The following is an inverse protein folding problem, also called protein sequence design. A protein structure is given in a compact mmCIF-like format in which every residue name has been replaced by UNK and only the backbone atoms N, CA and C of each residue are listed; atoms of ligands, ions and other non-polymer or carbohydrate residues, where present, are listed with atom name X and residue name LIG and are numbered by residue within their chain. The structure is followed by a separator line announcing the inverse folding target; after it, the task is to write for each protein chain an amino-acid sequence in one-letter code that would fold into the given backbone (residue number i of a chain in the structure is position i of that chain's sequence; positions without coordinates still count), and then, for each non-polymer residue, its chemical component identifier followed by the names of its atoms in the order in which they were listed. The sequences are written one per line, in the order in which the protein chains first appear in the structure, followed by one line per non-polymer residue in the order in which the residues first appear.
data_IF_981624012373
#
_entry.id   IF_981624012373
#
_cell.length_a   1.000
_cell.length_b   1.000
_cell.length_c   1.000
_cell.angle_alpha   90.00
_cell.angle_beta   90.00
_cell.angle_gamma   90.00
#
_symmetry.space_group_name_H-M   'P 1'
#
loop_
_entity.id
_entity.type
_entity.pdbx_description
1 polymer ?
#
# COMPACT_ATOMS: atom_id res chain seq x y z
N UNK A 1 -30.39 30.75 -24.51
CA UNK A 1 -30.16 30.59 -23.27
C UNK A 1 -31.34 29.88 -23.02
N UNK A 2 -31.06 28.66 -22.87
CA UNK A 2 -32.35 27.90 -22.18
C UNK A 2 -32.70 28.23 -21.06
N UNK A 3 -33.57 28.63 -20.62
CA UNK A 3 -34.46 28.94 -19.12
C UNK A 3 -34.45 27.59 -18.88
N UNK A 4 -34.32 26.95 -17.85
CA UNK A 4 -34.53 25.70 -16.82
C UNK A 4 -36.20 26.27 -15.81
N UNK A 5 -37.38 25.63 -16.84
CA UNK A 5 -38.63 26.22 -16.15
C UNK A 5 -39.14 25.37 -14.88
N UNK A 6 -38.25 24.63 -14.36
CA UNK A 6 -38.87 24.30 -12.93
C UNK A 6 -37.47 24.70 -11.96
N UNK A 7 -37.55 25.04 -10.87
CA UNK A 7 -36.79 25.11 -9.85
C UNK A 7 -35.79 23.95 -9.34
N UNK A 8 -34.35 23.38 -9.43
CA UNK A 8 -34.00 21.90 -9.34
C UNK A 8 -34.42 22.07 -8.18
N UNK A 9 -35.16 20.72 -7.99
CA UNK A 9 -35.29 19.99 -6.75
C UNK A 9 -34.00 19.89 -5.91
N UNK A 10 -33.58 20.68 -4.60
CA UNK A 10 -32.16 20.77 -4.04
C UNK A 10 -32.33 19.53 -2.80
N UNK A 11 -32.99 19.19 -2.77
CA UNK A 11 -33.51 17.83 -2.56
C UNK A 11 -33.26 16.42 -2.64
N UNK A 12 -33.20 15.98 -4.15
CA UNK A 12 -32.90 15.23 -5.00
C UNK A 12 -31.40 15.25 -5.08
N UNK A 13 -30.50 16.23 -4.44
CA UNK A 13 -29.24 16.19 -5.21
C UNK A 13 -28.09 15.39 -4.16
N UNK A 14 -27.72 14.63 -4.14
CA UNK A 14 -26.69 13.46 -3.51
C UNK A 14 -25.75 14.85 -2.32
N UNK A 15 -26.07 14.10 -0.97
CA UNK A 15 -25.91 14.75 0.04
C UNK A 15 -24.09 13.61 0.57
N UNK A 16 -23.26 14.88 0.76
CA UNK A 16 -22.09 14.32 1.08
C UNK A 16 -21.31 13.80 -0.38
N UNK A 17 -20.36 13.12 -0.08
CA UNK A 17 -19.27 13.17 -1.42
C UNK A 17 -18.65 11.34 -0.75
N UNK A 18 -18.82 10.36 -1.52
CA UNK A 18 -18.07 9.36 -1.41
C UNK A 18 -16.49 9.54 -2.13
N UNK A 19 -16.63 10.29 -2.71
CA UNK A 19 -15.19 10.38 -3.90
C UNK A 19 -14.29 10.45 -2.54
N UNK A 20 -14.56 11.94 -1.65
CA UNK A 20 -13.82 12.26 -0.38
C UNK A 20 -13.29 10.83 1.07
N UNK A 21 -12.32 10.60 0.87
CA UNK A 21 -12.21 9.49 2.17
C UNK A 21 -11.85 9.84 3.70
N UNK A 22 -13.68 10.30 3.96
CA UNK A 22 -13.01 11.76 5.43
C UNK A 22 -13.02 10.99 6.53
N UNK A 23 -14.10 9.56 6.41
CA UNK A 23 -14.25 8.20 7.27
C UNK A 23 -12.76 7.56 7.60
N UNK A 24 -12.27 7.29 8.70
CA UNK A 24 -10.94 6.47 8.78
C UNK A 24 -11.16 5.20 9.66
N UNK A 25 -11.17 4.04 9.23
CA UNK A 25 -11.31 2.75 9.91
C UNK A 25 -9.66 2.32 10.52
N UNK A 26 -9.36 2.66 12.03
CA UNK A 26 -8.36 2.97 12.55
C UNK A 26 -8.07 1.95 13.32
N UNK A 27 -8.96 0.80 13.67
CA UNK A 27 -9.34 -0.62 14.22
C UNK A 27 -9.78 -1.61 13.64
N UNK A 28 -9.68 -3.06 13.95
CA UNK A 28 -10.70 -4.04 13.14
C UNK A 28 -11.92 -3.47 13.31
N UNK A 29 -12.31 -3.15 14.61
CA UNK A 29 -13.80 -2.85 14.74
C UNK A 29 -14.21 -1.30 15.21
N UNK A 30 -13.64 -0.57 14.79
CA UNK A 30 -13.04 0.88 14.96
C UNK A 30 -13.03 1.93 13.38
N UNK A 31 -14.30 2.71 13.63
CA UNK A 31 -13.86 3.84 11.82
C UNK A 31 -14.38 5.10 13.41
N UNK A 32 -13.21 6.06 12.73
CA UNK A 32 -13.83 7.27 13.43
C UNK A 32 -14.39 8.23 12.22
N UNK A 33 -15.19 9.28 12.51
CA UNK A 33 -15.89 10.25 11.73
C UNK A 33 -16.18 11.07 11.79
N UNK A 34 -15.66 12.03 11.34
CA UNK A 34 -15.32 13.73 11.67
C UNK A 34 -16.30 14.24 12.17
N UNK A 35 -16.09 15.15 13.52
CA UNK A 35 -17.20 16.29 13.58
C UNK A 35 -18.37 16.54 12.99
N UNK A 36 -18.16 16.92 12.04
CA UNK A 36 -19.08 17.37 10.94
C UNK A 36 -19.87 17.17 9.86
N UNK A 37 -19.42 15.33 9.96
CA UNK A 37 -20.64 14.12 9.25
C UNK A 37 -21.97 14.38 9.78
N UNK A 38 -22.69 14.55 9.08
CA UNK A 38 -23.85 14.56 9.43
C UNK A 38 -24.40 15.63 9.99
N UNK A 39 -23.37 16.41 10.18
CA UNK A 39 -23.67 17.66 10.95
C UNK A 39 -23.85 17.51 12.62
N UNK A 40 -22.86 16.73 12.66
CA UNK A 40 -22.45 16.10 14.33
C UNK A 40 -23.48 15.52 15.21
N UNK A 41 -24.88 15.20 14.23
CA UNK A 41 -25.92 14.64 14.97
C UNK A 41 -25.98 13.03 15.49
N UNK A 42 -24.33 12.55 16.22
CA UNK A 42 -24.43 11.48 16.58
C UNK A 42 -24.76 10.59 17.63
N UNK A 43 -25.48 11.87 18.35
CA UNK A 43 -25.92 11.50 19.80
C UNK A 43 -27.59 11.95 20.04
N UNK A 44 -28.24 10.76 20.03
CA UNK A 44 -29.51 10.72 20.68
C UNK A 44 -30.76 9.56 19.21
N UNK A 45 -29.98 9.41 19.07
CA UNK A 45 -30.90 8.61 17.85
C UNK A 45 -31.48 8.86 16.39
N UNK A 46 -31.28 10.04 16.18
CA UNK A 46 -31.67 10.67 15.06
C UNK A 46 -31.14 10.58 13.59
N UNK A 47 -30.13 9.45 14.09
CA UNK A 47 -28.86 9.01 13.12
C UNK A 47 -28.87 8.03 12.58
N UNK A 48 -29.18 7.31 11.61
CA UNK A 48 -28.59 5.87 11.10
C UNK A 48 -27.61 6.21 10.57
N UNK A 49 -26.12 5.47 10.41
CA UNK A 49 -25.11 4.98 9.66
C UNK A 49 -24.39 3.87 9.92
N UNK A 50 -24.63 3.50 8.54
CA UNK A 50 -23.91 2.63 7.59
C UNK A 50 -22.63 2.43 7.33
N UNK A 51 -21.92 0.94 7.23
CA UNK A 51 -20.98 0.60 6.55
C UNK A 51 -21.74 0.26 5.14
N UNK A 52 -21.49 0.57 3.97
CA UNK A 52 -21.73 0.30 2.56
C UNK A 52 -20.44 -0.06 1.93
N UNK A 53 -20.35 -1.58 1.10
CA UNK A 53 -19.43 -2.38 0.35
C UNK A 53 -19.95 -2.91 -0.54
N UNK A 54 -18.90 -2.78 -1.90
CA UNK A 54 -19.39 -2.88 -2.85
C UNK A 54 -17.43 -4.24 -3.70
N UNK A 55 -17.86 -5.30 -3.80
CA UNK A 55 -16.66 -6.21 -4.06
C UNK A 55 -16.90 -5.88 -5.64
N UNK A 56 -17.48 -5.41 -6.51
CA UNK A 56 -17.49 -4.96 -7.44
C UNK A 56 -17.54 -3.73 -8.02
N UNK A 57 -16.93 -2.49 -6.80
CA UNK A 57 -16.51 -1.29 -6.89
C UNK A 57 -17.80 -0.67 -7.41
N UNK A 58 -19.15 -0.91 -7.54
CA UNK A 58 -20.26 -0.25 -7.96
C UNK A 58 -21.03 0.76 -6.86
N UNK A 59 -20.38 1.25 -5.72
CA UNK A 59 -20.77 1.88 -5.07
C UNK A 59 -20.90 3.30 -5.70
N UNK A 60 -21.94 3.96 -5.72
CA UNK A 60 -22.56 5.16 -6.32
C UNK A 60 -23.25 5.87 -5.13
N UNK A 61 -23.46 7.56 -5.60
CA UNK A 61 -23.96 8.49 -4.56
C UNK A 61 -24.98 8.77 -5.34
N UNK A 62 -26.63 8.72 -4.58
CA UNK A 62 -27.51 9.43 -5.47
C UNK A 62 -28.43 10.03 -4.84
N UNK A 63 -28.89 10.86 -4.92
CA UNK A 63 -30.05 11.37 -4.13
C UNK A 63 -30.62 10.82 -2.77
N UNK A 64 -30.96 9.53 -3.46
CA UNK A 64 -31.28 8.00 -2.62
C UNK A 64 -30.21 7.26 -1.58
N UNK A 65 -28.92 8.48 -1.81
CA UNK A 65 -27.99 8.13 -0.96
C UNK A 65 -27.18 6.91 -1.37
N UNK A 66 -26.61 6.53 -0.93
CA UNK A 66 -25.19 5.07 -1.23
C UNK A 66 -26.02 4.11 -1.96
N UNK A 67 -25.77 3.78 -3.16
CA UNK A 67 -26.44 2.75 -4.05
C UNK A 67 -25.53 1.75 -4.54
N UNK A 68 -25.71 0.75 -5.45
CA UNK A 68 -24.84 -0.48 -6.12
C UNK A 68 -23.99 -1.32 -4.68
N UNK A 69 -24.19 -1.27 -3.70
CA UNK A 69 -23.73 -2.07 -2.51
C UNK A 69 -24.23 -3.21 -2.77
N UNK A 70 -22.86 -4.82 -2.67
CA UNK A 70 -23.58 -5.83 -2.30
C UNK A 70 -24.71 -6.37 -1.81
N UNK A 71 -24.77 -5.48 -0.43
CA UNK A 71 -25.68 -6.02 0.81
C UNK A 71 -26.85 -5.46 0.40
N UNK A 72 -28.30 -6.69 -0.14
CA UNK A 72 -29.12 -6.10 -0.06
C UNK A 72 -30.09 -6.41 1.25
N UNK A 73 -30.87 -5.49 1.32
CA UNK A 73 -31.67 -5.09 2.49
C UNK A 73 -31.60 -6.11 3.67
N UNK A 74 -30.74 -5.90 4.62
CA UNK A 74 -30.77 -6.56 6.32
C UNK A 74 -29.30 -6.96 5.99
N UNK A 75 -28.55 -6.72 5.15
CA UNK A 75 -26.66 -7.03 5.26
C UNK A 75 -25.94 -5.56 5.81
N UNK A 76 -26.31 -4.62 5.55
CA UNK A 76 -25.33 -3.27 6.11
C UNK A 76 -25.00 -3.63 7.32
N UNK A 77 -23.96 -3.35 7.89
CA UNK A 77 -23.51 -2.90 8.95
C UNK A 77 -23.64 -1.78 9.57
N UNK A 78 -24.54 -1.60 10.51
CA UNK A 78 -25.02 -0.70 10.84
C UNK A 78 -23.77 -0.13 11.94
N UNK A 79 -23.11 0.85 11.92
CA UNK A 79 -22.00 1.66 12.92
C UNK A 79 -22.84 1.27 14.50
N UNK A 80 -22.19 1.19 15.42
CA UNK A 80 -22.49 1.96 16.70
C UNK A 80 -21.45 3.15 17.17
N UNK A 81 -22.31 4.42 17.44
CA UNK A 81 -21.80 5.18 18.39
C UNK A 81 -20.77 4.85 19.46
N UNK A 82 -20.05 4.74 19.77
CA UNK A 82 -18.82 4.96 21.16
C UNK A 82 -18.87 5.96 21.52
N UNK A 83 -18.85 6.94 20.57
CA UNK A 83 -18.70 8.40 21.19
C UNK A 83 -17.22 8.84 21.20
N UNK A 84 -16.53 8.08 22.05
CA UNK A 84 -14.96 8.60 22.37
C UNK A 84 -14.19 7.41 22.12
N UNK A 85 -12.88 7.99 20.98
CA UNK A 85 -11.88 6.89 20.64
C UNK A 85 -11.62 6.24 21.83
N UNK A 86 -11.30 4.77 22.21
CA UNK A 86 -9.82 4.32 22.50
C UNK A 86 -8.57 4.90 22.69
N UNK A 87 -8.16 5.03 24.00
CA UNK A 87 -6.96 5.34 24.08
C UNK A 87 -5.21 4.74 23.00
N UNK A 88 -5.53 3.77 22.99
CA UNK A 88 -4.21 3.50 22.21
C UNK A 88 -4.86 3.89 20.73
N UNK A 89 -5.78 4.05 19.83
CA UNK A 89 -6.60 4.62 19.03
C UNK A 89 -5.71 5.93 18.90
N UNK A 90 -6.19 6.85 20.14
CA UNK A 90 -5.54 8.34 20.14
C UNK A 90 -3.75 8.12 19.70
N UNK A 91 -3.46 7.25 20.63
CA UNK A 91 -1.79 7.23 20.31
C UNK A 91 -1.67 7.28 19.37
N UNK A 92 -1.96 6.28 18.50
CA UNK A 92 -1.26 6.11 17.36
C UNK A 92 -2.16 6.98 16.32
N UNK A 93 -3.14 7.75 16.39
CA UNK A 93 -3.83 8.83 15.41
C UNK A 93 -4.15 9.90 16.14
N UNK A 94 -2.69 10.57 16.96
CA UNK A 94 -3.10 11.49 17.53
C UNK A 94 -3.95 12.83 16.98
N UNK A 95 -3.55 12.87 15.55
CA UNK A 95 -4.20 14.11 14.72
C UNK A 95 -6.11 14.32 14.88
N UNK A 96 -6.41 12.53 14.52
CA UNK A 96 -7.74 12.56 14.66
C UNK A 96 -8.34 12.54 16.04
N UNK A 97 -7.88 12.14 17.39
CA UNK A 97 -8.18 12.39 18.44
C UNK A 97 -8.11 14.51 18.72
N UNK A 98 -7.30 14.54 18.50
CA UNK A 98 -7.37 16.23 18.51
C UNK A 98 -8.16 16.78 17.27
N UNK A 99 -8.39 16.98 16.80
CA UNK A 99 -9.81 16.92 15.40
C UNK A 99 -10.90 16.46 15.94
N UNK A 100 -11.28 15.84 17.26
CA UNK A 100 -12.57 15.76 17.55
C UNK A 100 -13.24 14.27 16.84
N UNK A 101 -12.63 13.38 16.35
CA UNK A 101 -13.45 12.20 15.80
C UNK A 101 -14.09 11.73 16.89
N UNK A 102 -15.40 11.08 16.08
CA UNK A 102 -15.97 10.09 16.63
C UNK A 102 -16.02 8.89 16.38
N UNK A 103 -15.81 7.70 17.57
CA UNK A 103 -15.79 6.96 17.58
C UNK A 103 -17.12 5.70 17.14
N UNK A 104 -16.75 4.71 15.63
CA UNK A 104 -17.87 4.05 15.76
C UNK A 104 -17.38 2.71 15.26
N UNK A 105 -18.39 1.97 16.17
CA UNK A 105 -18.22 0.50 16.39
C UNK A 105 -18.45 0.07 15.33
N UNK A 106 -17.79 -1.38 14.56
CA UNK A 106 -18.62 -1.94 13.48
C UNK A 106 -18.67 -3.11 14.00
N UNK A 107 -19.97 -3.49 14.34
CA UNK A 107 -20.20 -4.68 14.91
C UNK A 107 -20.32 -6.12 14.19
N UNK A 108 -19.06 -6.30 13.46
CA UNK A 108 -18.93 -7.28 12.43
C UNK A 108 -18.28 -8.25 12.61
N UNK A 109 -17.82 -9.67 12.76
CA UNK A 109 -16.52 -10.44 12.49
C UNK A 109 -15.78 -10.24 11.93
N UNK A 110 -14.45 -10.51 12.66
CA UNK A 110 -13.23 -10.71 12.01
C UNK A 110 -12.86 -10.82 10.07
N UNK A 111 -13.94 -12.18 9.77
CA UNK A 111 -14.01 -12.54 8.53
C UNK A 111 -14.21 -11.56 7.74
N UNK A 112 -15.38 -10.56 8.37
CA UNK A 112 -16.54 -10.19 7.10
C UNK A 112 -15.66 -8.72 7.08
N UNK A 113 -14.73 -8.31 8.22
CA UNK A 113 -13.86 -7.20 8.25
C UNK A 113 -12.90 -6.98 6.84
N UNK A 114 -12.24 -8.42 6.97
CA UNK A 114 -11.08 -9.22 5.98
C UNK A 114 -11.60 -8.78 4.85
N UNK A 115 -12.64 -8.97 4.29
CA UNK A 115 -13.48 -9.39 3.51
C UNK A 115 -13.85 -7.92 2.81
N UNK A 116 -14.18 -7.21 3.67
CA UNK A 116 -14.55 -5.66 3.41
C UNK A 116 -13.49 -4.62 2.89
N UNK A 117 -12.02 -5.04 3.72
CA UNK A 117 -10.98 -4.60 3.13
C UNK A 117 -10.30 -4.72 1.97
N UNK A 118 -11.29 -5.33 1.20
CA UNK A 118 -10.82 -5.76 -0.69
C UNK A 118 -12.00 -4.99 -1.13
N UNK A 119 -12.66 -4.55 -0.69
CA UNK A 119 -13.99 -3.88 -1.58
C UNK A 119 -13.67 -2.25 -1.70
N UNK A 120 -14.84 -2.26 -2.45
CA UNK A 120 -15.35 -0.40 -3.11
C UNK A 120 -15.91 -0.37 -0.61
N UNK A 121 -15.59 0.49 -0.45
CA UNK A 121 -15.98 0.87 0.78
C UNK A 121 -16.52 2.83 1.02
N UNK A 122 -17.78 3.05 1.62
CA UNK A 122 -18.19 4.20 2.00
C UNK A 122 -19.10 3.62 3.08
N UNK A 123 -18.96 5.02 4.09
CA UNK A 123 -19.97 5.20 5.21
C UNK A 123 -21.22 5.81 5.02
N UNK A 124 -22.31 5.79 4.90
CA UNK A 124 -23.44 6.48 4.61
C UNK A 124 -24.57 6.70 6.27
N UNK A 125 -25.21 8.34 6.09
CA UNK A 125 -26.24 8.54 7.18
C UNK A 125 -27.17 8.90 6.62
N UNK A 126 -28.46 8.58 7.40
CA UNK A 126 -29.26 8.47 7.18
C UNK A 126 -30.64 9.15 8.28
N UNK A 127 -31.38 10.11 8.39
CA UNK A 127 -32.22 10.52 9.33
C UNK A 127 -33.24 9.49 9.82
N UNK A 128 -33.65 9.57 10.94
CA UNK A 128 -35.07 8.73 11.80
C UNK A 128 -35.85 7.88 10.37
N UNK A 129 -36.20 9.46 9.60
CA UNK A 129 -37.06 9.18 8.61
C UNK A 129 -36.91 8.34 7.33
N UNK A 130 -35.25 7.52 7.32
CA UNK A 130 -34.26 6.99 6.15
C UNK A 130 -33.93 8.17 5.43
N UNK A 131 -34.10 9.34 5.17
CA UNK A 131 -33.81 10.26 4.23
C UNK A 131 -31.65 10.33 4.65
N UNK A 132 -31.42 10.14 3.67
CA UNK A 132 -29.92 10.36 3.26
C UNK A 132 -29.14 11.95 3.96
N UNK A 133 -28.34 11.61 4.58
CA UNK A 133 -28.32 13.23 5.62
C UNK A 133 -26.04 13.59 4.21
N UNK A 134 -25.76 11.85 4.90
CA UNK A 134 -24.31 12.60 4.51
C UNK A 134 -23.45 11.17 3.79
N UNK A 135 -22.73 11.25 3.20
CA UNK A 135 -22.08 9.93 3.15
C UNK A 135 -20.06 10.41 2.48
N UNK A 136 -19.35 9.14 2.85
CA UNK A 136 -17.93 9.26 2.42
C UNK A 136 -17.22 8.54 2.24
N UNK A 137 -16.34 8.03 1.35
CA UNK A 137 -15.26 6.69 1.69
C UNK A 137 -14.52 6.77 2.32
N UNK A 138 -13.64 5.82 2.79
CA UNK A 138 -13.41 5.29 4.15
C UNK A 138 -11.67 4.82 3.93
N UNK A 139 -10.47 5.74 4.82
CA UNK A 139 -9.14 5.38 4.96
C UNK A 139 -9.15 3.81 5.67
N UNK A 140 -8.44 2.89 5.23
CA UNK A 140 -8.34 1.56 5.85
C UNK A 140 -6.82 0.98 6.65
N UNK A 141 -5.89 2.26 7.08
CA UNK A 141 -5.14 1.86 7.16
C UNK A 141 -4.60 1.09 7.95
N UNK A 142 -5.80 2.02 9.27
CA UNK A 142 -5.80 1.31 10.40
C UNK A 142 -5.59 -0.08 11.02
N UNK A 143 -7.26 -0.24 10.10
CA UNK A 143 -7.75 -1.58 10.41
C UNK A 143 -7.02 -2.66 9.69
N UNK A 144 -6.05 -2.34 8.61
CA UNK A 144 -5.07 -3.25 7.96
C UNK A 144 -4.08 -3.24 8.75
N UNK A 145 -3.82 -2.47 9.52
CA UNK A 145 -2.37 -2.33 10.47
C UNK A 145 -2.25 -3.83 11.90
N UNK A 146 -4.01 -2.96 12.46
CA UNK A 146 -4.81 -4.17 13.52
C UNK A 146 -4.72 -5.56 12.79
N UNK A 147 -5.21 -6.03 11.91
CA UNK A 147 -5.46 -6.85 11.13
C UNK A 147 -4.42 -7.48 10.64
N UNK A 148 -3.21 -7.13 10.36
CA UNK A 148 -2.13 -7.88 9.19
C UNK A 148 -0.82 -7.44 9.21
N UNK A 149 -0.35 -6.61 10.49
CA UNK A 149 0.52 -6.48 10.86
C UNK A 149 1.72 -7.02 10.84
N UNK A 150 2.76 -7.38 9.97
CA UNK A 150 3.55 -8.63 9.86
C UNK A 150 5.34 -7.99 10.07
N UNK A 151 5.48 -8.93 10.27
CA UNK A 151 7.07 -9.05 10.61
C UNK A 151 8.16 -9.86 10.65
N UNK A 152 7.60 -10.87 9.54
CA UNK A 152 8.10 -12.13 9.01
C UNK A 152 8.81 -11.49 7.70
N UNK A 153 9.34 -12.95 7.34
CA UNK A 153 9.92 -12.71 5.77
C UNK A 153 9.12 -12.19 4.28
N UNK A 154 9.83 -11.34 4.14
CA UNK A 154 9.23 -10.65 2.49
C UNK A 154 10.31 -10.62 1.51
N UNK A 155 9.85 -10.56 0.44
CA UNK A 155 10.85 -10.38 -0.78
C UNK A 155 11.52 -11.89 -1.04
N UNK A 156 11.89 -12.51 -1.55
CA UNK A 156 12.64 -13.11 -2.25
C UNK A 156 13.73 -14.16 -0.73
N UNK A 157 12.75 -15.69 -0.56
CA UNK A 157 13.96 -16.24 0.68
C UNK A 157 14.40 -17.52 -0.11
N UNK A 158 16.33 -17.46 -0.35
CA UNK A 158 16.83 -18.59 -0.75
C UNK A 158 16.57 -20.02 0.31
N UNK A 159 16.27 -21.20 -0.03
CA UNK A 159 16.29 -22.02 0.55
C UNK A 159 17.75 -22.95 0.51
N UNK A 160 18.56 -23.51 1.07
CA UNK A 160 19.91 -24.00 1.26
C UNK A 160 19.56 -25.40 1.31
N UNK A 161 18.67 -25.89 0.92
CA UNK A 161 18.40 -27.58 0.95
C UNK A 161 18.86 -28.37 -0.03
N UNK A 162 19.87 -27.59 -1.42
CA UNK A 162 20.08 -28.06 -2.29
C UNK A 162 19.11 -28.30 -3.36
N UNK A 163 17.85 -27.68 -2.99
CA UNK A 163 16.55 -27.76 -4.22
C UNK A 163 16.86 -26.44 -5.17
N UNK A 164 17.55 -25.49 -5.06
CA UNK A 164 17.40 -24.01 -5.78
C UNK A 164 15.93 -23.37 -5.65
N UNK A 165 15.45 -24.20 -4.77
CA UNK A 165 13.74 -23.47 -3.99
C UNK A 165 13.82 -22.25 -3.75
N UNK A 166 12.91 -21.13 -4.24
CA UNK A 166 12.74 -19.79 -3.66
C UNK A 166 11.68 -19.23 -3.31
N UNK A 167 10.82 -19.27 -2.19
CA UNK A 167 9.74 -18.66 -2.16
C UNK A 167 9.64 -16.62 -1.83
N UNK A 168 8.89 -16.45 -2.74
CA UNK A 168 9.03 -15.08 -2.91
C UNK A 168 7.60 -14.87 -2.02
N UNK A 169 7.56 -13.13 -1.56
CA UNK A 169 6.59 -13.44 -0.62
C UNK A 169 6.63 -11.76 -0.41
N UNK A 170 5.29 -11.36 -1.00
CA UNK A 170 4.66 -10.23 -0.80
C UNK A 170 3.52 -9.70 0.30
N UNK A 171 3.51 -9.12 1.11
CA UNK A 171 2.10 -8.39 1.45
C UNK A 171 1.37 -7.68 0.63
N UNK A 172 -0.03 -7.96 1.00
CA UNK A 172 -1.00 -7.50 0.24
C UNK A 172 -2.16 -8.36 0.01
N UNK A 173 -2.68 -7.46 1.77
CA UNK A 173 -3.78 -7.72 2.25
C UNK A 173 -4.85 -7.29 1.78
N UNK A 174 -5.13 -6.36 0.85
CA UNK A 174 -6.06 -5.90 0.20
C UNK A 174 -6.46 -6.39 -0.88
N UNK A 175 -5.48 -7.11 -1.60
CA UNK A 175 -5.73 -7.52 -2.69
C UNK A 175 -6.56 -8.39 -3.21
N UNK A 176 -7.40 -9.02 -4.47
CA UNK A 176 -8.07 -10.32 -4.25
C UNK A 176 -7.22 -11.35 -5.03
N UNK A 177 -6.32 -10.94 -5.93
CA UNK A 177 -5.69 -12.26 -6.93
C UNK A 177 -3.98 -11.73 -6.62
N UNK A 178 -3.02 -12.05 -6.53
CA UNK A 178 -1.86 -11.97 -6.73
C UNK A 178 -1.35 -13.14 -7.76
N UNK A 179 -0.98 -12.88 -9.02
CA UNK A 179 -0.28 -13.71 -9.87
C UNK A 179 1.15 -13.45 -10.22
N UNK A 180 2.53 -14.12 -9.84
CA UNK A 180 3.58 -13.88 -10.09
C UNK A 180 4.35 -14.30 -11.99
N UNK A 181 4.67 -13.18 -12.29
CA UNK A 181 4.67 -12.99 -13.65
C UNK A 181 6.18 -13.61 -13.78
N UNK A 182 6.77 -14.36 -14.13
CA UNK A 182 8.20 -15.00 -14.25
C UNK A 182 8.47 -14.78 -15.84
N UNK A 183 9.94 -14.65 -15.87
CA UNK A 183 11.01 -14.39 -17.17
C UNK A 183 12.01 -15.00 -16.69
N UNK A 184 12.36 -15.52 -18.17
CA UNK A 184 13.82 -16.61 -18.26
C UNK A 184 14.88 -15.32 -18.25
N UNK A 185 14.06 -13.95 -18.61
CA UNK A 185 15.36 -12.91 -20.16
C UNK A 185 14.79 -11.78 -18.64
N UNK A 186 15.91 -10.38 -18.63
CA UNK A 186 15.70 -9.16 -18.14
C UNK A 186 14.87 -8.82 -19.08
N UNK A 187 14.78 -9.13 -20.80
CA UNK A 187 13.50 -8.79 -21.73
C UNK A 187 13.59 -9.28 -22.80
N UNK A 188 12.10 -9.29 -23.29
CA UNK A 188 11.90 -9.72 -24.52
C UNK A 188 11.75 -10.80 -24.93
N UNK A 189 11.34 -11.48 -23.33
CA UNK A 189 9.87 -13.01 -23.38
C UNK A 189 9.02 -12.36 -22.49
N UNK A 190 8.04 -13.15 -22.75
CA UNK A 190 6.94 -14.08 -22.01
C UNK A 190 6.81 -14.08 -21.08
N UNK A 191 6.04 -13.93 -20.15
CA UNK A 191 5.86 -14.34 -18.73
C UNK A 191 4.97 -15.67 -18.76
N UNK A 192 5.55 -16.38 -17.82
CA UNK A 192 4.99 -17.91 -16.99
C UNK A 192 4.33 -17.13 -15.97
N UNK A 193 3.14 -17.98 -15.60
CA UNK A 193 2.08 -17.06 -14.53
C UNK A 193 2.28 -18.32 -13.54
N UNK A 194 2.17 -17.41 -11.99
CA UNK A 194 2.22 -18.86 -11.28
C UNK A 194 1.07 -17.86 -10.36
N UNK A 195 -0.11 -18.66 -10.41
CA UNK A 195 -0.72 -18.05 -9.00
C UNK A 195 0.00 -18.21 -7.36
N UNK A 196 -0.25 -16.83 -6.84
CA UNK A 196 0.51 -17.13 -5.57
C UNK A 196 -1.05 -16.92 -4.35
N UNK A 197 0.00 -18.31 -3.18
CA UNK A 197 -1.50 -18.53 -2.38
C UNK A 197 -1.51 -17.46 -1.09
N UNK A 198 -2.78 -16.97 -0.67
CA UNK A 198 -2.75 -15.86 0.19
C UNK A 198 -2.74 -16.56 1.90
N UNK A 199 -2.29 -15.95 2.54
CA UNK A 199 -2.63 -16.39 4.06
C UNK A 199 -3.46 -15.56 3.97
N UNK A 200 -4.43 -15.56 4.95
CA UNK A 200 -5.30 -15.15 5.62
C UNK A 200 -5.45 -14.20 6.73
N UNK A 201 -4.00 -15.09 7.54
CA UNK A 201 -4.03 -14.35 9.17
C UNK A 201 -3.00 -13.36 8.82
N UNK A 202 -1.98 -13.50 8.19
CA UNK A 202 -0.75 -11.87 7.91
C UNK A 202 -0.77 -11.48 6.86
N UNK A 203 -2.16 -11.67 5.59
CA UNK A 203 -2.28 -10.69 4.25
C UNK A 203 -0.87 -10.69 3.33
N UNK A 204 -0.35 -12.22 3.75
CA UNK A 204 0.80 -12.35 2.83
C UNK A 204 0.55 -13.16 1.71
N UNK A 205 1.12 -12.74 0.27
CA UNK A 205 0.83 -13.84 -0.88
C UNK A 205 2.03 -14.61 -1.32
N UNK A 206 2.24 -15.76 -1.16
CA UNK A 206 3.01 -16.61 -1.16
C UNK A 206 3.63 -17.52 -3.24
N UNK A 207 4.87 -17.99 -3.09
CA UNK A 207 5.20 -18.89 -4.13
C UNK A 207 6.15 -19.29 -4.18
N UNK A 208 6.03 -20.71 -4.33
CA UNK A 208 7.59 -21.45 -4.14
C UNK A 208 7.73 -22.19 -5.26
N UNK A 209 9.28 -21.92 -5.95
CA UNK A 209 9.72 -22.68 -7.56
C UNK A 209 10.84 -22.51 -6.98
N UNK A 210 11.39 -23.09 -8.77
CA UNK A 210 12.86 -22.71 -9.08
C UNK A 210 13.15 -21.02 -9.67
N UNK A 211 13.40 -20.54 -9.09
CA UNK A 211 13.10 -18.94 -9.54
C UNK A 211 14.74 -18.68 -9.70
N UNK A 212 15.55 -19.02 -8.75
CA UNK A 212 17.18 -18.38 -9.21
C UNK A 212 17.37 -17.85 -10.60
N UNK A 213 17.99 -17.01 -10.45
CA UNK A 213 18.40 -15.90 -11.66
C UNK A 213 17.13 -16.01 -12.89
N UNK A 214 15.56 -16.21 -12.40
CA UNK A 214 14.57 -15.65 -13.24
C UNK A 214 14.44 -14.29 -12.90
N UNK A 215 13.47 -13.47 -13.88
CA UNK A 215 12.96 -12.40 -13.37
C UNK A 215 11.32 -12.26 -13.03
N UNK A 216 10.72 -11.53 -12.43
CA UNK A 216 9.71 -11.20 -12.03
C UNK A 216 8.98 -9.73 -12.24
N UNK A 217 7.70 -9.89 -11.97
CA UNK A 217 6.91 -9.14 -11.35
C UNK A 217 5.93 -9.76 -10.98
N UNK A 218 4.78 -8.57 -9.72
CA UNK A 218 3.36 -9.35 -9.76
C UNK A 218 2.68 -8.44 -9.84
N UNK A 219 1.59 -9.22 -10.60
CA UNK A 219 0.47 -9.22 -11.30
C UNK A 219 -0.40 -9.04 -10.13
N UNK A 220 -1.09 -7.92 -10.03
CA UNK A 220 -2.17 -7.77 -8.85
C UNK A 220 -3.11 -6.94 -8.48
N UNK A 221 -4.14 -7.83 -8.43
CA UNK A 221 -5.61 -7.30 -8.53
C UNK A 221 -6.31 -6.52 -7.52
N UNK A 222 -6.77 -5.26 -7.38
CA UNK A 222 -6.74 -4.69 -6.32
C UNK A 222 -8.02 -3.73 -6.76
N UNK A 223 -8.49 -3.01 -5.68
CA UNK A 223 -9.41 -1.97 -5.64
C UNK A 223 -8.55 -0.79 -5.40
N UNK A 224 -8.72 0.12 -6.13
CA UNK A 224 -7.82 1.58 -6.12
C UNK A 224 -8.49 2.91 -5.89
N UNK A 225 -8.74 3.05 -4.21
CA UNK A 225 -9.42 4.28 -4.16
C UNK A 225 -9.21 5.42 -4.77
N UNK A 226 -8.10 5.63 -5.36
CA UNK A 226 -7.85 7.11 -6.84
C UNK A 226 -8.99 7.00 -7.81
N UNK A 227 -8.85 5.68 -8.27
CA UNK A 227 -9.83 5.21 -9.57
C UNK A 227 -11.36 4.95 -9.22
N UNK A 228 -11.62 5.03 -8.49
CA UNK A 228 -12.93 4.02 -7.67
C UNK A 228 -12.49 2.57 -8.66
N UNK A 229 -12.00 2.06 -9.31
CA UNK A 229 -12.08 0.86 -9.33
C UNK A 229 -11.16 -0.60 -9.50
N UNK A 230 -11.88 -1.68 -9.73
CA UNK A 230 -10.89 -2.64 -9.23
C UNK A 230 -9.71 -2.80 -10.53
N UNK A 231 -8.90 -3.08 -10.45
CA UNK A 231 -7.61 -3.32 -11.98
C UNK A 231 -6.55 -3.81 -11.51
N UNK A 232 -6.44 -4.40 -12.49
CA UNK A 232 -5.15 -5.55 -12.64
C UNK A 232 -3.83 -4.39 -12.79
N UNK A 233 -3.14 -4.67 -11.85
CA UNK A 233 -1.32 -3.58 -11.79
C UNK A 233 -0.71 -4.82 -12.03
N UNK A 234 0.36 -3.79 -12.73
CA UNK A 234 2.02 -5.14 -12.54
C UNK A 234 2.58 -4.21 -11.40
N UNK A 235 3.50 -4.79 -10.80
CA UNK A 235 3.91 -3.96 -9.96
C UNK A 235 5.69 -4.89 -9.72
N UNK A 236 6.88 -4.05 -9.31
CA UNK A 236 7.95 -5.10 -8.53
C UNK A 236 7.92 -5.41 -7.21
N UNK A 237 8.59 -5.61 -6.85
CA UNK A 237 9.07 -6.43 -5.87
C UNK A 237 9.54 -4.83 -4.61
N UNK A 238 8.66 -4.21 -3.63
CA UNK A 238 9.38 -3.52 -2.16
C UNK A 238 10.61 -3.83 -2.23
N UNK A 239 10.47 -5.61 -1.77
CA UNK A 239 11.84 -5.95 -1.37
C UNK A 239 12.86 -6.28 -1.91
N UNK A 240 12.79 -6.17 -3.57
CA UNK A 240 14.08 -6.84 -4.20
C UNK A 240 15.72 -6.35 -3.99
N UNK A 241 16.01 -6.68 -4.53
CA UNK A 241 17.49 -6.75 -4.09
C UNK A 241 18.32 -6.76 -5.30
N UNK A 242 18.22 -6.83 -6.76
CA UNK A 242 18.32 -6.90 -7.96
C UNK A 242 17.63 -6.47 -9.22
N UNK A 243 17.50 -5.79 -10.17
CA UNK A 243 16.70 -4.85 -11.24
C UNK A 243 17.01 -5.10 -12.54
N UNK A 244 16.27 -5.83 -13.46
CA UNK A 244 16.35 -5.54 -14.89
C UNK A 244 16.37 -3.43 -14.95
N UNK A 245 17.38 -3.53 -16.20
CA UNK A 245 17.48 -1.78 -16.56
C UNK A 245 15.77 -1.54 -16.34
N UNK A 246 15.92 0.37 -15.58
CA UNK A 246 14.74 1.56 -15.61
C UNK A 246 14.00 0.42 -14.05
N UNK A 247 14.29 -0.79 -13.91
CA UNK A 247 13.55 -1.52 -12.48
C UNK A 247 11.76 -2.56 -13.50
N UNK A 248 12.19 -2.32 -14.69
CA UNK A 248 10.93 -3.42 -15.48
C UNK A 248 10.72 -4.71 -14.61
N UNK A 249 11.84 -5.06 -13.84
CA UNK A 249 11.58 -6.33 -13.55
C UNK A 249 12.66 -6.65 -12.40
N UNK A 250 11.70 -7.22 -11.55
CA UNK A 250 13.09 -8.16 -10.54
C UNK A 250 14.03 -9.11 -10.89
N UNK A 251 15.36 -9.21 -10.45
CA UNK A 251 15.85 -10.45 -10.63
C UNK A 251 16.12 -10.57 -9.13
N UNK A 252 15.96 -11.99 -9.12
CA UNK A 252 15.82 -13.17 -8.72
C UNK A 252 17.14 -13.60 -8.34
N UNK A 253 18.23 -12.49 -7.31
CA UNK A 253 19.30 -12.63 -6.54
C UNK A 253 19.92 -12.99 -5.42
N UNK A 254 20.78 -14.09 -5.01
CA UNK A 254 20.96 -14.15 -3.67
C UNK A 254 21.72 -13.26 -3.76
N UNK A 255 21.89 -12.52 -3.03
CA UNK A 255 23.37 -11.24 -2.28
C UNK A 255 23.92 -11.83 -1.77
N UNK A 256 23.71 -12.84 -0.97
CA UNK A 256 24.90 -13.39 0.03
C UNK A 256 25.68 -14.41 -0.77
N UNK A 257 25.97 -14.41 -2.44
CA UNK A 257 26.57 -15.30 -3.65
C UNK A 257 27.89 -14.66 -3.54
N UNK A 258 28.62 -15.81 -3.19
CA UNK A 258 30.35 -15.27 -3.30
C UNK A 258 30.90 -14.38 -4.51
N UNK A 259 29.91 -14.69 -5.56
CA UNK A 259 30.04 -14.34 -7.18
C UNK A 259 30.18 -12.91 -7.28
N UNK A 260 29.02 -12.34 -6.17
CA UNK A 260 28.79 -10.69 -6.36
C UNK A 260 29.59 -10.39 -5.56
N UNK A 261 30.23 -10.51 -4.75
CA UNK A 261 31.26 -9.74 -3.73
C UNK A 261 33.02 -9.26 -4.40
N UNK A 262 33.56 -8.42 -4.42
CA UNK A 262 34.81 -8.15 -4.83
C UNK A 262 35.84 -9.29 -3.69
N UNK A 263 37.28 -9.34 -3.91
CA UNK A 263 38.22 -9.60 -3.05
C UNK A 263 38.15 -9.07 -1.65
N UNK A 264 38.34 -9.65 -0.62
CA UNK A 264 38.40 -9.34 0.82
C UNK A 264 37.12 -8.93 1.50
N UNK A 265 36.10 -9.15 0.65
CA UNK A 265 34.92 -8.02 1.36
C UNK A 265 34.08 -8.85 2.53
N UNK A 266 34.65 -10.00 2.65
CA UNK A 266 34.30 -10.04 4.13
C UNK A 266 35.61 -9.95 5.23
N UNK A 267 36.58 -9.68 5.10
CA UNK A 267 37.69 -9.45 5.76
C UNK A 267 37.64 -8.15 5.74
N UNK A 268 37.09 -7.14 4.72
CA UNK A 268 36.98 -5.81 4.56
C UNK A 268 37.47 -5.10 5.99
N UNK A 269 38.54 -4.48 7.19
CA UNK A 269 37.91 -3.71 7.85
C UNK A 269 37.78 -2.13 7.47
N UNK A 270 36.91 -1.24 8.10
CA UNK A 270 36.77 -0.15 8.25
C UNK A 270 37.99 0.86 9.17
N UNK A 271 38.06 2.11 8.00
CA UNK A 271 39.17 2.78 9.15
C UNK A 271 38.78 3.06 10.47
N UNK A 272 39.42 3.23 11.88
CA UNK A 272 39.13 3.78 12.72
C UNK A 272 38.27 4.94 12.76
N UNK A 273 37.14 4.83 13.75
CA UNK A 273 36.09 6.04 13.87
C UNK A 273 36.06 5.62 15.68
N UNK A 274 36.54 6.26 16.46
CA UNK A 274 36.05 6.37 17.61
C UNK A 274 35.39 7.59 18.14
N UNK A 275 35.03 8.75 18.00
CA UNK A 275 34.34 9.64 18.28
C UNK A 275 33.61 10.18 17.16
N UNK A 276 32.20 10.21 17.43
CA UNK A 276 30.95 11.17 16.44
C UNK A 276 31.74 12.62 15.98
N UNK A 277 32.52 13.38 17.00
CA UNK A 277 32.91 14.52 16.40
C UNK A 277 34.20 14.76 15.73
N UNK A 278 35.03 13.68 15.30
CA UNK A 278 35.65 13.50 14.75
C UNK A 278 35.40 13.20 13.28
N UNK A 279 34.17 13.32 12.85
CA UNK A 279 33.46 12.70 11.81
C UNK A 279 34.03 14.81 10.64
N UNK A 280 34.41 14.54 9.66
CA UNK A 280 33.89 15.24 8.72
C UNK A 280 33.76 14.73 7.61
N UNK A 281 32.26 15.25 6.79
CA UNK A 281 31.36 14.86 5.93
C UNK A 281 31.89 15.95 4.59
N UNK A 282 31.99 14.65 3.40
CA UNK A 282 32.23 15.29 2.23
C UNK A 282 31.11 14.87 1.22
N UNK A 283 30.10 15.76 0.75
CA UNK A 283 29.15 15.21 0.53
C UNK A 283 29.62 15.36 -1.26
N UNK A 284 28.99 14.53 -1.84
CA UNK A 284 29.46 14.02 -3.32
C UNK A 284 28.41 13.43 -4.30
N UNK A 285 28.05 13.42 -5.17
CA UNK A 285 27.27 13.21 -6.69
C UNK A 285 28.38 12.29 -7.24
N UNK A 286 27.99 10.65 -7.29
CA UNK A 286 28.54 9.72 -8.16
C UNK A 286 28.74 10.06 -9.40
N UNK A 287 28.18 10.62 -10.11
CA UNK A 287 28.24 11.46 -11.60
C UNK A 287 28.91 12.51 -11.07
N UNK A 288 29.02 13.03 -10.39
CA UNK A 288 29.60 14.81 -10.71
C UNK A 288 31.23 14.28 -10.29
N UNK A 289 31.44 13.41 -9.32
CA UNK A 289 32.87 13.13 -9.05
C UNK A 289 33.64 12.63 -10.41
N UNK A 290 33.18 12.37 -11.80
CA UNK A 290 33.88 11.71 -12.57
C UNK A 290 33.48 11.95 -14.40
N UNK A 291 32.16 12.41 -14.48
CA UNK A 291 31.62 13.08 -15.82
C UNK A 291 32.88 13.93 -16.46
N UNK A 292 33.41 15.21 -15.81
CA UNK A 292 34.13 15.66 -16.50
C UNK A 292 35.86 15.18 -16.24
N UNK A 293 35.80 14.26 -15.61
CA UNK A 293 37.68 13.65 -15.33
C UNK A 293 37.89 13.03 -16.45
N UNK A 294 38.39 13.69 -17.63
CA UNK A 294 39.56 13.30 -18.64
C UNK A 294 40.33 11.87 -18.43
N UNK A 295 40.55 11.99 -17.09
CA UNK A 295 41.48 11.25 -17.03
C UNK A 295 40.98 9.65 -16.46
N UNK A 296 39.67 9.73 -16.05
CA UNK A 296 39.06 8.02 -16.05
C UNK A 296 38.28 7.47 -17.75
N UNK A 297 38.52 6.47 -17.76
CA UNK A 297 38.06 5.83 -18.71
C UNK A 297 36.79 6.11 -19.11
N UNK A 298 36.07 6.30 -20.18
CA UNK A 298 34.77 7.00 -20.47
C UNK A 298 33.78 6.05 -20.43
N UNK A 299 34.03 4.32 -20.15
CA UNK A 299 32.83 3.30 -19.89
C UNK A 299 32.53 4.00 -18.36
N UNK A 300 33.13 4.11 -17.46
CA UNK A 300 33.01 4.52 -16.31
C UNK A 300 33.00 5.64 -15.63
N UNK A 301 33.29 6.79 -16.57
CA UNK A 301 32.73 8.28 -15.95
C UNK A 301 31.24 8.48 -15.59
N UNK A 302 31.12 8.66 -14.91
CA UNK A 302 29.90 9.04 -13.42
C UNK A 302 29.16 7.52 -13.50
N UNK A 303 30.17 6.66 -13.02
CA UNK A 303 29.96 5.36 -12.47
C UNK A 303 30.67 4.92 -11.33
N UNK A 304 29.87 4.08 -10.53
CA UNK A 304 30.57 3.51 -9.55
C UNK A 304 31.88 2.99 -9.65
N UNK A 305 31.98 2.42 -10.92
CA UNK A 305 33.43 1.91 -11.61
C UNK A 305 34.47 3.21 -11.73
N UNK A 306 34.36 4.39 -11.40
CA UNK A 306 35.24 5.45 -11.25
C UNK A 306 36.06 5.47 -10.20
N UNK A 307 35.43 5.12 -8.68
CA UNK A 307 35.69 5.05 -7.87
C UNK A 307 37.46 4.10 -7.89
N UNK A 308 37.33 2.78 -8.72
CA UNK A 308 38.08 1.69 -8.47
C UNK A 308 39.35 2.54 -9.31
N UNK A 309 39.40 3.36 -10.44
CA UNK A 309 40.75 4.03 -11.18
C UNK A 309 41.76 4.75 -10.70
N UNK A 310 42.14 4.18 -9.54
CA UNK A 310 43.57 4.30 -9.27
C UNK A 310 44.34 5.11 -10.30
N UNK A 311 44.62 6.65 -9.56
CA UNK A 311 45.61 7.26 -10.14
C UNK A 311 45.16 8.45 -11.23
N UNK A 312 43.65 8.56 -11.55
CA UNK A 312 42.13 9.44 -12.03
C UNK A 312 42.90 11.09 -10.95
N UNK A 313 42.63 12.10 -11.78
CA UNK A 313 42.38 13.02 -11.06
C UNK A 313 41.35 13.36 -9.76
N UNK A 314 40.16 12.84 -10.03
CA UNK A 314 39.21 12.69 -8.84
C UNK A 314 39.34 11.79 -7.98
N UNK A 315 39.82 10.26 -8.27
CA UNK A 315 40.45 9.52 -6.75
C UNK A 315 41.45 10.34 -6.28
N UNK A 316 42.85 10.82 -6.81
CA UNK A 316 43.72 11.69 -6.21
C UNK A 316 43.13 12.90 -5.49
N UNK A 317 42.31 13.40 -5.49
CA UNK A 317 41.45 14.12 -5.23
C UNK A 317 41.19 13.99 -3.31
N UNK A 318 40.56 12.76 -3.42
CA UNK A 318 39.94 12.43 -2.45
C UNK A 318 41.07 11.86 -1.51
#
# INVERSE_FOLDING_TARGET
GGAFSSEPALDALPKGDIGKARALWVARDIIALPPDFAAGMFVGGDVNVRLARSASAALELTGDGVQGGDDVAGKDVVLVCDGVLPVDVCKKFPHVAAAGYVAMRVPAETSYVREALKCQLAVAATDSSGIPIDATGVQIQGAIDDLYAYDGPLGAEFHRDGRDEVTLRVWAPTARDVCLAVFDAPRGDEATRTPMSFDADTGVWSATGQFVNKYYSYEVTVFNPMTGQIGKNTASDPYARSLAADGRRVHVCDISDASLKPSDWETFQKPTFTHAVDSSIYELHVRDFSALDATVDVPYRGKYRAFSQSGTTCVQHL
#
